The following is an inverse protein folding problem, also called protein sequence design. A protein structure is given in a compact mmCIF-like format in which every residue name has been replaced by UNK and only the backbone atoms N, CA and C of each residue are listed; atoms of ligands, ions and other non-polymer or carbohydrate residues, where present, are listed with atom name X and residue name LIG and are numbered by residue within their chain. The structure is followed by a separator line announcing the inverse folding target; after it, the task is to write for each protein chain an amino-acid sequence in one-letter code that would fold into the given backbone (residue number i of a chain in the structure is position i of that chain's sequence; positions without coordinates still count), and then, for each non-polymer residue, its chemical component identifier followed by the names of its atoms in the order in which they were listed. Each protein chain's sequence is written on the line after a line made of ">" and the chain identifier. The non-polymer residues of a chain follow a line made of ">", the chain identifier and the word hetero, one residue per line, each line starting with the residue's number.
data_IF_254725930597
#
_entry.id   IF_254725930597
#
_cell.length_a   1.000
_cell.length_b   1.000
_cell.length_c   1.000
_cell.angle_alpha   90.00
_cell.angle_beta   90.00
_cell.angle_gamma   90.00
#
_symmetry.space_group_name_H-M   'P 1'
#
loop_
_entity.id
_entity.type
_entity.pdbx_description
1 polymer ?
#
# COMPACT_ATOMS: atom_id res chain seq x y z
N UNK A 1 -8.36 17.41 -23.30
CA UNK A 1 -6.94 16.69 -23.22
C UNK A 1 -7.42 15.46 -22.78
N UNK A 2 -6.97 15.52 -21.51
CA UNK A 2 -6.79 14.64 -20.61
C UNK A 2 -7.21 12.94 -21.09
N UNK A 3 -8.68 13.02 -21.18
CA UNK A 3 -9.55 11.80 -21.91
C UNK A 3 -9.07 11.29 -22.88
N UNK A 4 -8.37 12.16 -24.03
CA UNK A 4 -7.93 11.70 -25.24
C UNK A 4 -6.62 10.85 -24.94
N UNK A 5 -5.85 11.35 -24.16
CA UNK A 5 -4.41 11.09 -23.96
C UNK A 5 -4.80 9.33 -23.58
N UNK A 6 -5.45 9.36 -22.59
CA UNK A 6 -6.03 8.42 -21.33
C UNK A 6 -6.23 7.22 -23.05
N UNK A 7 -7.61 7.44 -24.04
CA UNK A 7 -7.60 6.97 -24.29
C UNK A 7 -7.00 6.44 -25.86
N UNK A 8 -5.58 6.88 -26.13
CA UNK A 8 -5.34 6.70 -27.15
C UNK A 8 -4.09 5.99 -26.34
N UNK A 9 -3.33 6.10 -25.27
CA UNK A 9 -2.81 5.06 -24.19
C UNK A 9 -3.35 3.68 -24.33
N UNK A 10 -4.46 3.62 -24.26
CA UNK A 10 -5.12 2.21 -23.51
C UNK A 10 -5.65 1.46 -25.04
N UNK A 11 -5.68 2.05 -26.35
CA UNK A 11 -5.89 1.69 -27.68
C UNK A 11 -3.99 1.51 -27.89
N UNK A 12 -3.17 2.31 -27.83
CA UNK A 12 -1.84 1.83 -28.60
C UNK A 12 -1.06 0.85 -27.37
N UNK A 13 -1.51 0.34 -26.16
CA UNK A 13 -0.57 -0.53 -24.89
C UNK A 13 -2.02 -1.38 -25.08
N UNK A 14 -3.16 -2.04 -25.49
CA UNK A 14 -3.79 -2.66 -25.21
C UNK A 14 -3.36 -3.98 -24.07
N UNK A 15 -2.14 -4.65 -24.96
CA UNK A 15 -1.59 -5.80 -24.05
C UNK A 15 -0.83 -5.52 -23.02
N UNK A 16 -1.17 -3.92 -22.25
CA UNK A 16 -0.49 -3.43 -21.25
C UNK A 16 -0.78 -3.09 -20.49
N UNK A 17 -0.64 -3.35 -18.87
CA UNK A 17 -1.19 -2.26 -17.88
C UNK A 17 -0.42 -0.98 -17.92
N UNK A 18 -0.91 0.11 -17.90
CA UNK A 18 -0.58 1.46 -17.88
C UNK A 18 -1.00 2.31 -16.65
N UNK A 19 0.31 2.48 -15.82
CA UNK A 19 0.50 3.16 -14.63
C UNK A 19 0.69 4.60 -14.83
N UNK A 20 -0.10 5.28 -14.00
CA UNK A 20 0.20 6.62 -14.34
C UNK A 20 0.27 7.35 -13.50
N UNK A 21 1.54 7.75 -12.15
CA UNK A 21 1.91 8.30 -11.46
C UNK A 21 1.77 9.87 -11.69
N UNK A 22 0.94 10.05 -10.39
CA UNK A 22 0.42 11.27 -10.10
C UNK A 22 1.10 12.10 -8.85
N UNK A 23 0.79 14.15 -9.05
CA UNK A 23 0.71 14.71 -7.21
C UNK A 23 0.00 14.19 -6.62
N UNK A 24 -0.18 14.56 -5.44
CA UNK A 24 -0.70 14.46 -4.12
C UNK A 24 -2.23 14.82 -4.95
N UNK A 25 -3.24 14.09 -4.64
CA UNK A 25 -4.88 14.18 -4.80
C UNK A 25 -5.37 15.42 -4.21
N UNK A 26 -5.19 15.70 -3.01
CA UNK A 26 -5.73 17.01 -2.55
C UNK A 26 -4.99 18.08 -2.90
N UNK A 27 -3.75 18.30 -3.71
CA UNK A 27 -3.22 19.35 -3.54
C UNK A 27 -3.22 19.95 -5.05
N UNK A 28 -3.85 18.82 -6.09
CA UNK A 28 -3.77 19.30 -7.88
C UNK A 28 -5.01 18.31 -8.04
N UNK A 29 -5.73 19.62 -8.92
CA UNK A 29 -7.18 18.81 -9.48
C UNK A 29 -6.84 18.30 -10.70
N UNK A 30 -5.03 18.20 -11.21
CA UNK A 30 -4.87 17.49 -12.42
C UNK A 30 -5.22 15.57 -11.92
N UNK A 31 -4.54 15.73 -10.63
CA UNK A 31 -4.61 14.07 -10.46
C UNK A 31 -6.57 13.49 -9.94
N UNK A 32 -6.88 14.59 -9.63
CA UNK A 32 -8.48 14.28 -9.40
C UNK A 32 -8.82 13.76 -11.06
N UNK A 33 -8.57 14.86 -12.06
CA UNK A 33 -9.17 14.50 -13.03
C UNK A 33 -8.87 13.16 -13.87
N UNK A 34 -7.28 12.98 -13.45
CA UNK A 34 -6.96 11.14 -14.25
C UNK A 34 -7.74 10.31 -13.28
N UNK A 35 -7.50 10.61 -12.07
CA UNK A 35 -8.50 9.43 -11.40
C UNK A 35 -9.98 8.98 -12.14
N UNK A 36 -10.64 10.15 -12.32
CA UNK A 36 -11.90 10.24 -13.04
C UNK A 36 -11.83 9.27 -14.75
N UNK A 37 -10.25 9.41 -15.27
CA UNK A 37 -10.51 8.38 -16.26
C UNK A 37 -9.90 7.26 -16.79
N UNK A 38 -8.83 6.67 -15.48
CA UNK A 38 -8.73 5.09 -15.45
C UNK A 38 -9.57 4.42 -14.71
N UNK A 39 -9.37 3.16 -14.92
CA UNK A 39 -10.14 1.94 -14.48
C UNK A 39 -9.94 1.93 -12.83
N UNK A 40 -8.74 2.35 -12.46
CA UNK A 40 -8.52 1.62 -10.82
C UNK A 40 -7.86 2.91 -10.25
N UNK A 41 -7.65 3.18 -9.56
CA UNK A 41 -6.66 3.78 -8.34
C UNK A 41 -6.00 3.15 -7.44
N UNK A 42 -4.71 3.39 -7.19
CA UNK A 42 -4.26 3.02 -5.93
C UNK A 42 -3.78 3.89 -5.35
N UNK A 43 -4.33 4.00 -4.17
CA UNK A 43 -4.25 5.35 -3.16
C UNK A 43 -2.66 4.98 -2.42
N UNK A 44 -1.40 6.00 -2.66
CA UNK A 44 -0.59 5.99 -1.50
C UNK A 44 -0.63 6.40 -0.23
N UNK A 45 -1.08 6.30 0.81
CA UNK A 45 -0.97 6.41 2.47
C UNK A 45 0.39 6.48 2.98
N UNK A 46 0.97 7.68 3.36
CA UNK A 46 2.22 7.79 4.27
C UNK A 46 1.83 7.66 5.90
N UNK A 47 2.41 6.19 6.63
CA UNK A 47 1.96 5.44 7.79
C UNK A 47 2.54 6.74 8.67
N UNK A 48 1.75 7.42 9.60
CA UNK A 48 2.28 8.30 10.25
C UNK A 48 1.79 9.90 9.98
N UNK A 49 1.95 10.34 8.91
CA UNK A 49 1.89 11.06 8.23
C UNK A 49 0.21 11.89 7.82
N UNK A 50 -0.08 10.82 6.73
CA UNK A 50 -1.62 11.02 6.32
C UNK A 50 -2.28 10.74 7.00
N UNK A 51 -2.80 11.97 7.39
CA UNK A 51 -4.05 12.06 8.17
C UNK A 51 -5.34 11.34 7.94
N UNK A 52 -6.26 11.07 8.75
CA UNK A 52 -7.29 10.17 8.47
C UNK A 52 -8.46 10.86 7.63
N UNK A 53 -8.47 11.97 8.20
CA UNK A 53 -9.79 13.22 7.25
C UNK A 53 -9.50 12.85 5.92
N UNK A 54 -7.95 13.42 5.78
CA UNK A 54 -7.25 13.78 4.62
C UNK A 54 -7.53 11.93 3.18
N UNK A 55 -7.26 11.10 3.97
CA UNK A 55 -7.81 9.90 3.21
C UNK A 55 -9.55 9.98 2.52
N UNK A 56 -10.23 10.08 4.13
CA UNK A 56 -11.83 10.08 3.56
C UNK A 56 -12.05 11.13 2.64
N UNK A 57 -11.27 12.65 2.93
CA UNK A 57 -11.73 13.54 1.44
C UNK A 57 -11.65 12.93 0.43
N UNK A 58 -9.99 12.43 0.57
CA UNK A 58 -9.69 11.87 -1.34
C UNK A 58 -10.96 10.87 -1.33
N UNK A 59 -11.10 10.22 -0.74
CA UNK A 59 -12.61 8.90 -1.09
C UNK A 59 -13.52 9.36 -1.67
N UNK A 60 -14.25 10.73 -0.60
CA UNK A 60 -15.36 11.35 -0.86
C UNK A 60 -15.12 12.01 -2.75
N UNK A 61 -14.41 12.06 -3.09
CA UNK A 61 -13.94 13.09 -4.18
C UNK A 61 -14.00 11.87 -5.56
N UNK A 62 -13.63 10.61 -4.85
CA UNK A 62 -14.19 9.73 -6.23
C UNK A 62 -14.81 9.03 -6.70
N UNK A 63 -15.08 8.81 -7.24
CA UNK A 63 -16.83 8.07 -7.93
C UNK A 63 -16.80 6.94 -7.37
N UNK A 64 -18.31 6.48 -6.46
CA UNK A 64 -18.11 5.42 -5.87
C UNK A 64 -17.84 3.74 -6.37
N UNK A 65 -18.70 3.65 -7.52
CA UNK A 65 -18.05 3.40 -8.63
C UNK A 65 -16.76 2.84 -8.98
N UNK A 66 -16.10 3.20 -8.82
CA UNK A 66 -14.46 3.17 -9.05
C UNK A 66 -13.97 2.33 -7.84
N UNK A 67 -13.00 1.11 -8.38
CA UNK A 67 -12.17 0.74 -7.45
C UNK A 67 -10.79 0.97 -6.87
N UNK A 68 -10.54 1.23 -5.85
CA UNK A 68 -9.94 1.73 -5.09
C UNK A 68 -8.79 0.79 -4.08
N UNK A 69 -7.94 0.77 -4.21
CA UNK A 69 -7.48 0.27 -2.90
C UNK A 69 -6.10 1.11 -2.92
N UNK A 70 -5.64 0.64 -1.42
CA UNK A 70 -4.59 1.56 -0.37
C UNK A 70 -3.33 0.77 -0.24
N UNK A 71 -2.55 1.29 -0.45
CA UNK A 71 -1.10 1.14 -0.15
C UNK A 71 -0.60 2.04 1.25
N UNK A 72 -0.48 1.48 2.40
CA UNK A 72 0.14 1.79 3.44
C UNK A 72 2.09 2.23 2.90
N UNK A 73 2.56 2.88 2.73
CA UNK A 73 3.65 3.07 2.49
C UNK A 73 4.65 3.63 3.70
N UNK A 74 5.64 3.46 4.05
CA UNK A 74 6.48 3.77 4.92
C UNK A 74 6.42 3.47 6.45
N UNK A 75 4.98 2.42 6.38
CA UNK A 75 5.43 1.47 7.26
C UNK A 75 6.30 0.66 8.23
N UNK A 76 6.63 1.50 9.54
CA UNK A 76 8.05 0.73 10.15
C UNK A 76 7.35 -0.49 10.60
N UNK A 77 7.95 -1.54 11.10
CA UNK A 77 7.12 -2.95 11.50
C UNK A 77 6.55 -2.19 13.03
N UNK A 78 5.16 -2.25 12.97
CA UNK A 78 4.32 -2.43 14.21
C UNK A 78 3.96 -3.68 14.44
N UNK A 79 5.33 -3.98 15.73
CA UNK A 79 5.92 -5.11 16.38
C UNK A 79 3.83 -5.40 16.81
N UNK A 80 3.63 -7.26 15.73
CA UNK A 80 2.26 -7.65 16.40
C UNK A 80 1.15 -7.17 17.59
N UNK A 81 0.53 -6.41 17.54
CA UNK A 81 -0.62 -6.25 17.98
C UNK A 81 -1.94 -6.85 17.81
N UNK A 82 -3.01 -7.54 18.98
CA UNK A 82 -3.51 -8.22 18.45
C UNK A 82 -4.45 -8.70 16.81
N UNK A 83 -4.29 -7.81 16.18
CA UNK A 83 -4.59 -8.05 14.66
C UNK A 83 -3.62 -7.96 13.28
N UNK A 84 -2.17 -8.24 13.98
CA UNK A 84 -1.01 -8.61 12.97
C UNK A 84 -0.55 -9.86 12.71
N UNK A 85 -2.04 -10.74 12.46
CA UNK A 85 -1.87 -12.17 11.65
C UNK A 85 -1.93 -12.07 10.48
N UNK A 86 -2.65 -11.02 9.99
CA UNK A 86 -3.13 -11.24 8.29
C UNK A 86 -2.35 -10.66 7.51
N UNK A 87 -0.93 -10.01 8.15
CA UNK A 87 -0.23 -10.01 6.67
C UNK A 87 0.63 -11.58 6.18
N UNK A 88 0.47 -11.69 5.14
CA UNK A 88 0.92 -12.63 4.35
C UNK A 88 2.59 -12.63 4.04
N UNK A 89 3.14 -13.78 4.16
CA UNK A 89 4.82 -14.16 4.01
C UNK A 89 5.32 -13.32 4.54
N UNK A 90 6.19 -14.12 4.70
CA UNK A 90 7.85 -13.97 5.80
C UNK A 90 8.32 -13.72 6.83
N UNK A 91 7.80 -14.73 7.81
CA UNK A 91 8.48 -14.84 9.07
C UNK A 91 9.85 -15.52 8.24
N UNK A 92 10.92 -14.90 8.52
CA UNK A 92 12.20 -15.84 8.41
C UNK A 92 12.40 -17.19 9.90
N UNK A 93 12.38 -18.20 9.46
CA UNK A 93 12.26 -19.49 9.96
C UNK A 93 13.14 -19.33 11.11
N UNK A 94 13.19 -19.54 12.82
CA UNK A 94 13.76 -19.74 13.74
C UNK A 94 14.83 -20.76 13.41
N UNK A 95 15.48 -20.42 13.51
CA UNK A 95 16.92 -21.27 13.43
C UNK A 95 16.57 -21.96 15.04
N UNK A 96 16.24 -22.92 15.19
CA UNK A 96 16.17 -23.40 16.52
C UNK A 96 18.13 -23.89 16.44
N UNK A 97 18.95 -23.14 16.62
CA UNK A 97 19.80 -24.02 17.94
C UNK A 97 19.73 -24.17 19.34
N UNK A 98 19.83 -25.35 19.18
CA UNK A 98 20.87 -26.31 19.83
C UNK A 98 21.30 -26.13 21.22
N UNK A 99 21.15 -26.77 22.15
CA UNK A 99 22.06 -27.80 22.86
C UNK A 99 23.02 -26.64 23.66
N UNK A 100 22.75 -26.38 25.13
CA UNK A 100 23.37 -26.46 25.90
C UNK A 100 23.57 -27.31 27.32
N UNK A 101 23.71 -28.45 27.20
CA UNK A 101 23.49 -29.06 28.79
C UNK A 101 24.96 -27.82 29.34
N UNK A 102 24.19 -27.69 30.82
CA UNK A 102 25.36 -26.87 31.92
C UNK A 102 25.10 -28.50 32.94
N UNK A 103 26.17 -29.78 32.73
CA UNK A 103 26.30 -30.02 33.74
C UNK A 103 27.03 -29.09 34.88
N UNK A 104 26.10 -29.28 36.18
CA UNK A 104 27.13 -29.23 37.56
C UNK A 104 26.71 -29.46 38.54
N UNK A 105 27.72 -30.77 38.52
CA UNK A 105 27.73 -31.56 39.83
C UNK A 105 28.31 -30.66 41.20
N UNK A 106 28.29 -30.70 41.86
CA UNK A 106 28.85 -31.03 43.30
C UNK A 106 29.88 -30.00 43.99
N UNK A 107 29.72 -30.05 45.01
CA UNK A 107 30.44 -30.30 46.71
C UNK A 107 30.40 -29.14 47.13
N UNK A 108 30.11 -29.40 48.39
CA UNK A 108 30.05 -30.06 49.33
C UNK A 108 29.08 -29.30 50.68
#
# INVERSE_FOLDING_TARGET
>A
RMRRLIQALSVAFSDRLVILDTPPMLLTTEAQVLADHVGQVVLVIEAGVTGHGDVLEVLEGLDKDKPVNAILNKSRNVAAGPYGGIYYGYAPAKRSGGDDENDNDEQT
#
